data_IF_974845995025
#
_entry.id   IF_974845995025
#
_cell.length_a   1.000
_cell.length_b   1.000
_cell.length_c   1.000
_cell.angle_alpha   90.00
_cell.angle_beta   90.00
_cell.angle_gamma   90.00
#
_symmetry.space_group_name_H-M   'P 1'
#
loop_
_entity.id
_entity.type
_entity.pdbx_description
1 polymer ?
#
# COMPACT_ATOMS: atom_id res chain seq x y z
N UNK A 1 28.57 2.94 -12.73
CA UNK A 1 26.91 3.06 -12.78
C UNK A 1 26.23 1.41 -13.50
N UNK A 2 25.88 1.20 -12.13
CA UNK A 2 25.70 -0.43 -12.66
C UNK A 2 24.11 -0.46 -12.58
N UNK A 3 23.27 -0.15 -12.76
CA UNK A 3 21.74 -0.30 -13.37
C UNK A 3 21.07 -1.97 -12.60
N UNK A 4 20.84 -2.11 -11.25
CA UNK A 4 19.81 -2.90 -11.03
C UNK A 4 18.83 -3.03 -11.86
N UNK A 5 18.81 -4.44 -12.82
CA UNK A 5 17.55 -4.44 -13.92
C UNK A 5 16.86 -5.48 -12.86
N UNK A 6 15.60 -5.05 -12.42
CA UNK A 6 14.43 -6.06 -11.93
C UNK A 6 14.14 -6.64 -12.41
N UNK A 7 14.18 -8.09 -12.87
CA UNK A 7 13.86 -8.89 -13.95
C UNK A 7 12.32 -9.67 -13.45
N UNK A 8 11.65 -8.90 -14.19
CA UNK A 8 10.44 -10.00 -13.85
C UNK A 8 10.18 -11.46 -14.57
N UNK A 9 9.87 -12.44 -13.44
CA UNK A 9 10.21 -13.75 -13.96
C UNK A 9 8.60 -14.15 -13.44
N UNK A 10 7.67 -14.23 -14.84
CA UNK A 10 6.57 -14.78 -15.60
C UNK A 10 6.85 -16.24 -14.79
N UNK A 11 6.39 -16.93 -13.86
CA UNK A 11 6.17 -18.50 -13.76
C UNK A 11 5.10 -19.25 -14.23
N UNK A 12 4.92 -19.70 -15.51
CA UNK A 12 3.92 -20.06 -16.09
C UNK A 12 3.60 -21.50 -15.27
N UNK A 13 2.47 -21.63 -14.33
CA UNK A 13 2.60 -22.82 -14.01
C UNK A 13 1.17 -23.81 -14.85
N UNK A 14 2.05 -24.67 -15.34
CA UNK A 14 0.88 -26.03 -16.33
C UNK A 14 -0.02 -26.22 -15.26
N UNK A 15 -1.64 -26.24 -15.46
CA UNK A 15 -1.99 -27.39 -14.44
C UNK A 15 -2.55 -28.54 -15.52
N UNK A 16 -2.24 -29.84 -14.90
CA UNK A 16 -2.51 -31.25 -16.03
C UNK A 16 -3.94 -31.53 -15.69
N UNK A 17 -5.11 -31.72 -16.82
CA UNK A 17 -6.04 -31.83 -16.32
C UNK A 17 -6.29 -32.90 -16.74
N UNK A 18 -6.86 -33.96 -15.62
CA UNK A 18 -7.40 -35.39 -15.58
C UNK A 18 -8.70 -35.51 -15.82
N UNK A 19 -8.57 -35.92 -16.94
CA UNK A 19 -10.21 -36.88 -17.54
C UNK A 19 -10.34 -37.81 -16.82
N UNK A 20 -11.81 -38.22 -16.24
CA UNK A 20 -12.26 -39.10 -15.54
C UNK A 20 -13.35 -39.54 -16.58
N UNK A 21 -13.40 -40.66 -17.48
CA UNK A 21 -14.69 -40.75 -18.61
C UNK A 21 -15.47 -41.73 -17.39
N UNK A 22 -16.85 -41.76 -17.05
CA UNK A 22 -17.71 -42.19 -17.10
C UNK A 22 -18.89 -42.42 -16.85
N UNK A 23 -19.42 -43.60 -18.21
CA UNK A 23 -20.60 -44.62 -17.94
C UNK A 23 -21.79 -43.89 -18.23
N UNK A 24 -22.07 -44.87 -19.18
CA UNK A 24 -23.04 -44.14 -19.42
C UNK A 24 -24.64 -45.17 -18.97
N UNK A 25 -25.71 -44.21 -18.18
CA UNK A 25 -26.88 -45.41 -18.58
C UNK A 25 -27.92 -44.69 -19.17
N UNK A 26 -28.37 -45.75 -20.06
CA UNK A 26 -29.73 -45.56 -21.13
C UNK A 26 -30.80 -45.82 -19.72
N UNK A 27 -32.14 -45.30 -19.78
CA UNK A 27 -33.27 -45.65 -19.22
C UNK A 27 -34.27 -45.05 -18.60
N UNK A 28 -35.42 -44.42 -18.81
CA UNK A 28 -36.38 -44.19 -18.25
C UNK A 28 -37.23 -42.86 -18.63
N UNK A 29 -38.13 -42.94 -19.74
CA UNK A 29 -39.30 -42.02 -19.95
C UNK A 29 -39.92 -41.49 -18.86
N UNK A 30 -39.85 -40.07 -17.89
CA UNK A 30 -40.47 -40.03 -17.02
C UNK A 30 -41.04 -38.42 -16.80
N UNK A 31 -42.15 -37.93 -17.11
CA UNK A 31 -42.44 -36.42 -17.16
C UNK A 31 -42.17 -35.66 -16.28
N UNK A 32 -41.63 -34.65 -16.42
CA UNK A 32 -42.00 -33.75 -15.66
C UNK A 32 -41.25 -33.69 -14.43
N UNK A 33 -39.80 -33.10 -14.32
CA UNK A 33 -39.42 -32.70 -12.95
C UNK A 33 -38.70 -31.52 -13.40
N UNK A 34 -39.23 -30.57 -12.67
CA UNK A 34 -38.46 -29.12 -12.35
C UNK A 34 -37.59 -29.49 -11.67
N UNK A 35 -36.19 -29.19 -12.68
CA UNK A 35 -34.90 -28.93 -12.32
C UNK A 35 -34.73 -28.34 -10.68
N UNK A 36 -34.51 -29.70 -9.70
CA UNK A 36 -33.89 -28.77 -8.48
C UNK A 36 -32.78 -27.96 -8.13
N UNK A 37 -32.86 -26.79 -8.46
CA UNK A 37 -31.25 -25.81 -8.49
C UNK A 37 -30.81 -26.41 -7.17
N UNK A 38 -29.60 -26.96 -7.02
CA UNK A 38 -28.89 -27.35 -6.05
C UNK A 38 -28.96 -25.70 -5.30
N UNK A 39 -29.32 -25.65 -3.90
CA UNK A 39 -29.59 -25.02 -3.00
C UNK A 39 -28.20 -24.40 -3.12
N UNK A 40 -28.30 -23.68 -3.84
CA UNK A 40 -26.76 -21.90 -3.65
C UNK A 40 -26.76 -21.88 -2.07
N UNK A 41 -25.47 -21.80 -1.59
CA UNK A 41 -25.50 -21.61 -0.37
C UNK A 41 -25.75 -19.65 -0.68
N UNK A 42 -26.44 -19.77 0.77
CA UNK A 42 -26.73 -18.27 0.91
C UNK A 42 -25.46 -17.25 0.75
N UNK A 43 -25.98 -16.20 -0.01
CA UNK A 43 -25.05 -15.20 0.00
C UNK A 43 -24.65 -14.61 1.03
N UNK A 44 -23.18 -14.04 1.64
CA UNK A 44 -22.92 -13.71 2.87
C UNK A 44 -23.51 -12.20 2.49
N UNK A 45 -23.50 -11.70 3.52
CA UNK A 45 -24.04 -10.40 3.91
C UNK A 45 -23.34 -9.36 3.73
N UNK A 46 -23.59 -8.28 3.09
CA UNK A 46 -22.41 -7.23 3.01
C UNK A 46 -21.81 -6.83 4.14
N UNK A 47 -22.35 -6.93 4.92
CA UNK A 47 -22.00 -6.40 6.85
C UNK A 47 -21.34 -7.30 7.35
N UNK A 48 -21.08 -9.11 6.63
CA UNK A 48 -20.40 -9.78 7.41
C UNK A 48 -19.00 -9.87 6.02
N UNK A 49 -19.06 -9.37 4.84
CA UNK A 49 -17.95 -8.86 4.07
C UNK A 49 -16.96 -8.72 4.68
N UNK A 50 -17.53 -7.20 4.78
CA UNK A 50 -16.68 -5.56 5.65
C UNK A 50 -16.30 -6.73 6.67
N UNK A 51 -16.87 -7.18 7.91
CA UNK A 51 -16.43 -7.21 9.03
C UNK A 51 -15.17 -8.34 8.70
N UNK A 52 -15.35 -9.24 7.55
CA UNK A 52 -14.16 -10.26 7.62
C UNK A 52 -13.12 -9.78 6.93
N UNK A 53 -13.53 -8.87 5.78
CA UNK A 53 -12.50 -8.35 5.15
C UNK A 53 -11.37 -6.84 5.97
N UNK A 54 -11.95 -6.49 7.13
CA UNK A 54 -11.46 -5.56 8.13
C UNK A 54 -10.55 -6.86 8.64
N UNK A 55 -10.89 -7.30 9.02
CA UNK A 55 -10.07 -8.85 10.10
C UNK A 55 -9.24 -9.68 9.70
N UNK A 56 -9.28 -9.57 8.07
CA UNK A 56 -8.01 -9.85 6.84
C UNK A 56 -7.07 -9.23 7.01
N UNK A 57 -7.62 -7.95 6.96
CA UNK A 57 -6.41 -6.72 6.95
C UNK A 57 -5.84 -6.50 7.93
N UNK A 58 -6.23 -7.12 9.34
CA UNK A 58 -5.59 -7.10 10.52
C UNK A 58 -4.77 -7.86 10.83
N UNK A 59 -4.95 -9.15 9.80
CA UNK A 59 -4.72 -10.42 9.64
C UNK A 59 -3.30 -10.59 9.33
N UNK A 60 -3.28 -9.84 7.57
CA UNK A 60 -1.89 -9.95 7.18
C UNK A 60 -0.26 -9.92 7.40
N UNK A 61 0.37 -10.56 7.81
CA UNK A 61 1.82 -10.01 7.57
C UNK A 61 2.71 -9.05 6.69
N UNK A 62 2.03 -8.86 5.96
CA UNK A 62 2.86 -8.26 5.01
C UNK A 62 1.77 -7.56 3.84
N UNK A 63 1.81 -6.21 3.31
CA UNK A 63 1.06 -6.10 2.27
C UNK A 63 2.41 -5.28 1.47
N UNK A 64 1.52 -5.49 -0.09
CA UNK A 64 1.76 -4.42 -1.24
C UNK A 64 0.59 -2.88 -0.76
N UNK A 65 1.26 -2.18 -0.77
CA UNK A 65 0.41 -0.82 -1.22
C UNK A 65 0.30 -0.09 -1.36
N UNK A 66 -0.49 0.68 -2.50
CA UNK A 66 -0.46 1.66 -3.63
C UNK A 66 -1.45 2.68 -3.68
N UNK A 67 -1.07 3.98 -3.83
CA UNK A 67 -2.37 4.74 -3.95
C UNK A 67 -1.96 6.10 -3.02
N UNK A 68 -2.54 6.91 -2.81
CA UNK A 68 -2.67 8.19 -2.72
C UNK A 68 -3.16 8.68 -1.38
N UNK A 69 -2.45 10.05 -0.39
CA UNK A 69 -3.29 10.90 0.21
C UNK A 69 -3.78 12.22 -0.28
N UNK A 70 -4.96 12.63 0.25
CA UNK A 70 -5.63 13.75 -0.36
C UNK A 70 -5.55 14.74 0.28
N UNK A 71 -4.84 15.32 0.64
CA UNK A 71 -4.18 16.32 1.78
C UNK A 71 -4.28 18.04 1.32
N UNK A 72 -3.71 18.70 1.43
CA UNK A 72 -3.32 20.13 0.56
C UNK A 72 -2.31 19.76 -0.08
N UNK A 73 -1.70 18.97 0.19
CA UNK A 73 -0.13 18.35 -0.76
C UNK A 73 -0.37 17.19 -1.28
N UNK A 74 -1.19 16.55 -2.38
CA UNK A 74 -1.47 15.28 -2.83
C UNK A 74 -0.12 14.23 -2.70
N UNK A 75 -0.22 13.25 -2.64
CA UNK A 75 1.17 12.22 -2.48
C UNK A 75 0.22 10.82 -2.60
N UNK A 76 1.80 10.61 -3.21
CA UNK A 76 1.23 8.91 -3.67
C UNK A 76 2.37 7.88 -3.06
N UNK A 77 1.96 6.78 -2.91
CA UNK A 77 2.82 5.58 -2.34
C UNK A 77 2.61 4.51 -3.07
N UNK A 78 3.86 3.34 -3.34
CA UNK A 78 3.81 2.56 -3.86
C UNK A 78 5.06 1.45 -3.08
N UNK A 79 4.08 0.82 -1.59
CA UNK A 79 5.41 0.54 -0.85
C UNK A 79 4.88 -0.66 -0.34
N UNK A 80 5.36 -1.37 -0.05
CA UNK A 80 5.73 -2.91 0.21
C UNK A 80 5.76 -3.23 1.81
N UNK A 81 5.15 -3.54 2.80
CA UNK A 81 5.76 -3.21 4.14
C UNK A 81 5.18 -4.60 4.84
N UNK A 82 5.84 -4.94 6.07
CA UNK A 82 5.31 -5.92 6.83
C UNK A 82 5.09 -5.17 8.68
N UNK A 83 4.63 -6.13 9.53
CA UNK A 83 4.59 -5.82 10.87
C UNK A 83 5.75 -5.67 11.48
N UNK A 84 6.98 -6.49 10.88
CA UNK A 84 8.27 -6.19 11.55
C UNK A 84 9.07 -4.89 11.13
N UNK A 85 7.92 -3.48 10.52
CA UNK A 85 8.57 -2.71 10.18
C UNK A 85 9.83 -2.56 9.59
N UNK A 86 9.74 -3.62 8.47
CA UNK A 86 10.51 -3.50 7.47
C UNK A 86 9.28 -3.29 6.24
N UNK A 87 9.86 -2.07 5.55
CA UNK A 87 9.25 -1.52 4.17
C UNK A 87 10.45 -1.10 3.27
N UNK A 88 9.78 -1.11 1.99
CA UNK A 88 10.18 -0.53 0.54
C UNK A 88 9.83 -0.09 -0.13
N UNK A 89 9.98 0.77 -0.71
CA UNK A 89 9.26 1.78 -1.98
C UNK A 89 9.27 2.58 -2.57
N UNK A 90 8.47 3.84 -2.67
CA UNK A 90 8.59 4.94 -3.08
C UNK A 90 7.69 5.89 -2.19
N UNK A 91 7.64 7.00 -2.57
CA UNK A 91 6.91 8.06 -2.10
C UNK A 91 6.91 9.27 -2.86
N UNK A 92 5.71 10.14 -3.18
CA UNK A 92 5.70 11.00 -4.30
C UNK A 92 5.22 11.86 -3.71
N UNK A 93 5.88 13.13 -3.59
CA UNK A 93 5.02 14.81 -3.19
C UNK A 93 5.37 15.88 -4.50
N UNK A 94 4.57 16.53 -4.86
CA UNK A 94 5.25 17.40 -5.77
C UNK A 94 6.06 17.25 -6.73
N UNK A 95 5.76 15.99 -7.61
CA UNK A 95 6.18 15.51 -8.68
C UNK A 95 7.56 15.31 -8.14
N UNK A 96 8.02 14.95 -7.31
CA UNK A 96 9.59 14.68 -6.54
C UNK A 96 9.00 13.44 -6.18
N UNK A 97 10.22 12.26 -6.07
CA UNK A 97 10.14 10.91 -5.92
C UNK A 97 11.01 10.59 -5.08
N UNK A 98 10.97 10.03 -3.91
CA UNK A 98 11.66 9.61 -2.81
C UNK A 98 11.61 8.16 -2.74
N UNK A 99 12.93 7.20 -3.14
CA UNK A 99 13.01 5.87 -2.95
C UNK A 99 13.05 5.72 -1.02
N UNK A 100 12.72 4.99 -0.65
CA UNK A 100 12.32 4.81 1.22
C UNK A 100 12.38 3.04 1.57
N UNK A 101 13.70 2.88 2.43
CA UNK A 101 14.10 1.57 3.17
C UNK A 101 13.92 1.75 4.92
N UNK A 102 12.99 1.21 5.14
CA UNK A 102 13.18 1.01 6.98
C UNK A 102 12.97 -0.58 7.12
N UNK A 103 13.80 -0.86 7.38
CA UNK A 103 14.25 -2.07 8.91
C UNK A 103 13.99 -1.76 10.30
N UNK A 104 13.47 -2.01 10.49
CA UNK A 104 13.46 -2.42 12.40
C UNK A 104 13.03 -0.75 12.65
N UNK A 105 14.26 -0.11 13.15
CA UNK A 105 14.33 1.17 13.80
C UNK A 105 15.58 1.98 13.17
N UNK A 106 15.89 1.58 11.84
CA UNK A 106 16.72 2.68 10.72
C UNK A 106 15.88 2.55 9.96
N UNK A 107 15.87 3.69 9.14
CA UNK A 107 15.58 3.74 7.34
C UNK A 107 16.28 4.66 7.05
N UNK A 108 16.04 5.03 5.35
CA UNK A 108 17.42 5.43 4.24
C UNK A 108 16.08 6.16 3.66
N UNK A 109 16.47 7.27 3.09
CA UNK A 109 16.02 8.16 2.38
C UNK A 109 17.05 8.34 1.14
N UNK A 110 16.16 7.98 -0.48
CA UNK A 110 17.00 8.82 -1.17
C UNK A 110 16.17 9.25 -1.84
N UNK A 111 16.82 11.05 -2.13
CA UNK A 111 15.79 11.98 -2.73
C UNK A 111 15.96 12.18 -4.08
N UNK A 112 15.27 12.28 -5.02
CA UNK A 112 15.71 12.48 -6.67
C UNK A 112 16.45 13.70 -6.84
N UNK A 113 16.71 13.88 -7.84
CA UNK A 113 17.73 15.29 -8.14
C UNK A 113 17.05 16.45 -8.14
N UNK A 114 15.28 16.24 -8.54
CA UNK A 114 14.44 17.34 -8.79
C UNK A 114 13.93 17.55 -6.94
N UNK A 115 13.59 16.81 -6.40
CA UNK A 115 13.78 17.22 -4.94
C UNK A 115 14.90 18.03 -4.18
N UNK A 116 16.19 17.50 -4.26
CA UNK A 116 17.42 18.49 -3.84
C UNK A 116 17.24 19.77 -4.44
N UNK A 117 17.08 19.63 -5.98
CA UNK A 117 16.81 21.00 -6.53
C UNK A 117 15.65 22.28 -6.00
N UNK A 118 14.70 21.41 -5.95
CA UNK A 118 14.27 22.53 -5.17
C UNK A 118 14.25 22.71 -3.82
N UNK A 119 15.20 22.13 -2.93
CA UNK A 119 15.32 22.53 -1.42
C UNK A 119 16.39 23.13 -1.83
N UNK A 120 16.86 23.37 -2.49
CA UNK A 120 18.16 24.49 -2.90
C UNK A 120 17.07 25.89 -3.33
N UNK A 121 16.38 25.42 -3.87
CA UNK A 121 15.61 26.85 -4.52
C UNK A 121 14.89 26.97 -3.36
N UNK A 122 14.30 26.58 -2.67
CA UNK A 122 13.18 27.27 -1.87
C UNK A 122 14.38 27.95 -0.73
N UNK A 123 15.45 27.59 -0.24
CA UNK A 123 16.63 27.60 0.76
C UNK A 123 17.00 29.28 0.40
N UNK A 124 16.96 29.54 -0.88
CA UNK A 124 17.67 30.89 -1.78
C UNK A 124 16.73 31.70 -1.57
N UNK A 125 15.01 31.12 -1.65
CA UNK A 125 13.86 32.41 -1.73
C UNK A 125 13.69 32.66 -0.13
N UNK A 126 13.51 31.72 0.83
CA UNK A 126 13.05 31.59 1.83
C UNK A 126 14.01 31.74 3.55
N UNK A 127 15.82 31.11 3.02
CA UNK A 127 16.36 30.98 4.50
C UNK A 127 17.45 31.63 3.38
N UNK A 128 17.94 32.88 3.09
CA UNK A 128 19.06 32.60 2.47
C UNK A 128 20.40 32.69 3.05
N UNK A 129 20.32 32.65 4.92
CA UNK A 129 21.38 32.45 5.63
C UNK A 129 21.82 30.98 6.13
N UNK A 130 20.97 30.31 5.72
CA UNK A 130 21.15 28.55 5.77
C UNK A 130 21.51 28.15 4.29
N UNK A 131 21.52 29.12 3.65
CA UNK A 131 21.73 28.76 1.89
C UNK A 131 23.08 27.63 1.89
N UNK A 132 24.35 27.90 2.01
CA UNK A 132 25.26 27.19 2.04
C UNK A 132 25.26 25.96 2.78
N UNK A 133 24.93 26.08 3.94
CA UNK A 133 24.66 24.42 4.53
C UNK A 133 23.75 23.73 3.78
N UNK A 134 22.73 24.07 3.40
CA UNK A 134 21.76 23.54 2.10
C UNK A 134 22.45 23.04 1.04
N UNK A 135 23.38 23.73 0.20
CA UNK A 135 23.90 23.56 -0.97
C UNK A 135 25.17 22.66 -0.53
N UNK A 136 25.71 22.54 0.57
CA UNK A 136 26.94 21.49 1.20
C UNK A 136 26.14 20.21 1.48
N UNK A 137 24.54 20.26 1.49
CA UNK A 137 24.10 18.87 2.20
C UNK A 137 23.36 18.34 0.94
N UNK A 138 22.81 19.19 0.01
CA UNK A 138 22.41 18.80 -1.19
C UNK A 138 23.53 17.79 -2.22
N UNK A 139 24.76 18.47 -2.34
CA UNK A 139 26.15 17.91 -2.81
C UNK A 139 26.04 16.53 -2.23
N UNK A 140 26.24 16.24 -0.74
CA UNK A 140 26.53 15.05 -0.25
C UNK A 140 25.03 14.15 -0.04
N UNK A 141 23.85 14.46 -0.65
CA UNK A 141 23.25 13.57 -0.57
C UNK A 141 22.51 12.94 -1.71
N UNK A 142 22.96 13.65 -2.97
CA UNK A 142 22.76 13.61 -4.32
C UNK A 142 23.28 12.23 -4.75
N UNK A 143 22.41 10.78 -5.20
CA UNK A 143 22.50 9.67 -5.37
C UNK A 143 22.99 8.80 -4.13
N UNK A 144 22.69 9.51 -3.00
CA UNK A 144 22.96 8.22 -1.71
C UNK A 144 21.81 8.50 -0.73
N UNK A 145 21.84 7.40 -0.73
CA UNK A 145 20.96 7.12 0.85
C UNK A 145 21.18 7.91 1.99
N UNK A 146 19.87 9.39 2.37
CA UNK A 146 20.08 9.62 3.86
C UNK A 146 19.48 8.58 4.99
N UNK A 147 20.47 8.29 5.54
CA UNK A 147 20.32 7.39 7.09
C UNK A 147 19.51 8.28 7.71
N UNK A 148 18.27 7.75 8.47
CA UNK A 148 17.61 8.81 9.50
C UNK A 148 17.50 6.98 10.49
N UNK A 149 16.86 7.41 11.86
CA UNK A 149 16.23 6.98 12.54
C UNK A 149 14.80 6.31 12.23
N UNK A 150 14.44 4.74 11.93
CA UNK A 150 12.94 5.17 11.18
C UNK A 150 11.75 6.06 11.91
N UNK A 151 11.62 6.23 13.25
CA UNK A 151 10.75 6.75 13.80
C UNK A 151 10.88 8.12 13.02
N UNK A 152 11.63 8.95 12.47
CA UNK A 152 11.69 10.17 11.49
C UNK A 152 11.41 10.10 10.61
N UNK A 153 11.21 8.77 9.84
CA UNK A 153 10.82 8.62 8.35
C UNK A 153 9.63 8.36 8.35
N UNK A 154 8.85 7.84 9.76
CA UNK A 154 7.65 7.65 9.92
C UNK A 154 6.93 8.50 9.94
N UNK A 155 7.20 10.10 10.27
CA UNK A 155 6.86 11.16 10.32
C UNK A 155 6.05 11.52 9.14
N UNK A 156 6.86 11.09 8.13
CA UNK A 156 6.38 11.88 6.53
C UNK A 156 4.91 11.24 6.86
N UNK A 157 4.08 12.36 6.28
CA UNK A 157 2.67 11.79 5.31
C UNK A 157 2.82 10.46 4.74
N UNK A 158 2.36 9.30 5.21
CA UNK A 158 2.02 8.26 3.78
C UNK A 158 3.20 7.39 4.14
N UNK A 159 4.43 7.87 4.68
CA UNK A 159 5.26 6.48 5.17
C UNK A 159 5.04 6.02 6.83
N UNK A 160 4.48 6.71 7.52
CA UNK A 160 3.17 5.64 8.26
C UNK A 160 3.32 4.93 7.91
N UNK A 161 2.54 4.24 6.80
CA UNK A 161 2.14 2.94 6.48
C UNK A 161 3.47 1.97 6.10
N UNK A 162 4.28 2.28 6.65
CA UNK A 162 5.84 1.57 6.87
C UNK A 162 5.49 0.53 7.99
N UNK A 163 4.81 1.29 8.77
CA UNK A 163 3.84 0.53 10.11
C UNK A 163 2.99 0.16 10.25
N UNK A 164 2.66 -0.95 9.82
CA UNK A 164 1.32 -1.26 9.47
C UNK A 164 0.24 -1.45 10.82
N UNK A 165 0.83 -1.63 11.75
CA UNK A 165 -0.12 -1.41 13.13
C UNK A 165 -0.51 -0.43 13.35
N UNK A 166 0.30 0.51 13.13
CA UNK A 166 0.28 2.28 13.77
C UNK A 166 -0.73 2.74 12.22
N UNK A 167 -0.79 2.34 11.41
CA UNK A 167 -1.13 3.07 10.37
C UNK A 167 -2.68 2.50 10.25
N UNK A 168 -3.10 0.87 10.76
CA UNK A 168 -4.55 0.79 11.00
C UNK A 168 -4.81 0.83 11.76
N UNK A 169 -4.30 1.24 13.01
CA UNK A 169 -4.69 1.61 14.40
C UNK A 169 -6.37 1.51 14.59
N UNK A 170 -6.57 2.80 13.70
CA UNK A 170 -7.90 3.34 13.66
C UNK A 170 -9.01 2.40 12.96
N UNK A 171 -8.62 1.86 12.19
CA UNK A 171 -8.97 0.94 10.90
C UNK A 171 -10.40 -0.10 12.26
N UNK A 172 -11.41 -0.38 11.81
CA UNK A 172 -12.29 -1.36 12.78
C UNK A 172 -11.73 -2.47 12.30
N UNK A 173 -11.45 -3.58 13.40
CA UNK A 173 -11.83 -4.76 13.15
C UNK A 173 -12.82 -5.30 12.94
N UNK A 174 -13.93 -4.91 13.68
CA UNK A 174 -15.15 -5.60 12.93
C UNK A 174 -16.44 -4.19 12.77
N UNK A 175 -17.06 -4.68 12.06
CA UNK A 175 -18.71 -3.05 11.77
C UNK A 175 -19.86 -4.67 12.30
N UNK A 176 -20.59 -3.81 13.36
CA UNK A 176 -21.77 -3.49 13.99
C UNK A 176 -23.03 -3.98 13.08
N UNK A 177 -23.38 -3.30 11.51
CA UNK A 177 -24.01 -3.01 10.83
C UNK A 177 -23.96 -3.33 8.93
N UNK A 178 -25.16 -3.22 8.20
CA UNK A 178 -25.14 -3.42 7.28
C UNK A 178 -24.38 -1.66 6.51
N UNK A 179 -22.81 -2.18 5.90
CA UNK A 179 -22.62 -1.15 5.35
C UNK A 179 -23.13 -0.11 4.23
N UNK A 180 -22.58 0.87 3.91
CA UNK A 180 -23.48 1.40 2.04
C UNK A 180 -22.91 0.68 1.68
N UNK A 181 -23.47 0.13 0.13
CA UNK A 181 -22.97 -0.59 -0.99
C UNK A 181 -22.59 0.47 -2.32
N UNK A 182 -21.24 0.72 -2.37
CA UNK A 182 -21.44 1.51 -3.73
C UNK A 182 -21.32 0.57 -5.29
N UNK A 183 -21.10 1.77 -6.17
CA UNK A 183 -21.35 0.39 -7.44
C UNK A 183 -20.38 -0.49 -7.74
N UNK A 184 -20.66 -1.16 -8.61
CA UNK A 184 -19.41 -1.82 -8.62
C UNK A 184 -18.32 -0.99 -9.59
N UNK A 185 -17.08 -1.60 -9.59
CA UNK A 185 -16.05 -1.10 -10.12
C UNK A 185 -15.52 -2.01 -10.59
N UNK A 186 -14.32 -2.11 -12.20
CA UNK A 186 -13.56 -2.74 -12.53
C UNK A 186 -12.43 -2.27 -12.86
N UNK A 187 -11.14 -3.03 -12.60
CA UNK A 187 -9.94 -2.71 -12.43
C UNK A 187 -9.04 -3.62 -12.65
N UNK A 188 -8.10 -3.26 -13.76
CA UNK A 188 -7.39 -4.68 -14.50
C UNK A 188 -7.93 -5.95 -14.26
N UNK A 189 -9.29 -5.85 -14.68
CA UNK A 189 -10.03 -7.18 -14.91
C UNK A 189 -10.85 -7.81 -14.31
N UNK A 190 -10.55 -7.12 -12.66
CA UNK A 190 -11.53 -7.74 -11.63
C UNK A 190 -12.60 -6.88 -11.22
N UNK A 191 -13.89 -6.83 -10.80
CA UNK A 191 -14.90 -6.46 -10.51
C UNK A 191 -15.14 -6.28 -9.01
N UNK A 192 -14.67 -5.05 -8.40
CA UNK A 192 -15.19 -4.91 -6.80
C UNK A 192 -16.37 -3.86 -6.73
N UNK A 193 -16.58 -4.20 -5.64
CA UNK A 193 -18.00 -3.49 -4.57
C UNK A 193 -17.36 -2.56 -3.14
N UNK A 194 -17.58 -1.52 -3.50
CA UNK A 194 -16.88 -0.95 -2.03
C UNK A 194 -18.22 -0.98 -1.20
N UNK A 195 -17.68 -0.89 0.19
CA UNK A 195 -18.11 -1.20 1.16
C UNK A 195 -17.92 -0.66 2.25
N UNK A 196 -18.91 0.46 2.66
CA UNK A 196 -18.51 1.40 3.70
C UNK A 196 -19.70 1.43 4.94
N UNK A 197 -18.68 1.50 5.95
CA UNK A 197 -19.20 1.68 6.90
C UNK A 197 -18.33 3.38 7.65
N UNK A 198 -19.66 3.98 8.79
CA UNK A 198 -19.10 5.09 9.56
C UNK A 198 -20.24 5.90 8.47
N UNK A 199 -19.24 7.28 8.94
CA UNK A 199 -19.20 8.70 8.35
C UNK A 199 -18.01 9.87 8.66
N UNK A 200 -17.98 11.03 7.66
CA UNK A 200 -17.12 11.86 8.49
C UNK A 200 -15.68 10.98 8.59
N UNK A 201 -14.96 11.64 9.57
CA UNK A 201 -13.85 11.42 10.09
C UNK A 201 -13.74 10.04 10.17
N UNK A 202 -14.86 9.64 10.53
CA UNK A 202 -14.52 8.02 11.19
C UNK A 202 -15.10 6.92 10.01
N UNK A 203 -15.51 7.28 8.69
CA UNK A 203 -15.54 6.78 7.77
C UNK A 203 -14.41 5.20 7.29
N UNK A 204 -14.81 4.29 6.81
CA UNK A 204 -14.00 3.46 6.57
C UNK A 204 -14.84 2.72 5.25
N UNK A 205 -14.41 2.63 4.12
CA UNK A 205 -14.63 1.92 3.32
C UNK A 205 -13.78 0.51 2.45
N UNK A 206 -14.26 -0.42 2.24
CA UNK A 206 -13.52 -1.26 1.72
C UNK A 206 -13.84 -1.57 0.41
N UNK A 207 -12.54 -2.30 -0.31
CA UNK A 207 -13.02 -2.91 -1.89
C UNK A 207 -13.30 -4.08 -1.92
N UNK A 208 -13.80 -4.95 -2.13
CA UNK A 208 -14.18 -6.22 -1.96
C UNK A 208 -14.36 -6.73 -3.39
N UNK A 209 -13.66 -8.70 -3.98
CA UNK A 209 -14.56 -8.76 -5.40
C UNK A 209 -16.23 -8.94 -5.52
N UNK A 210 -16.62 -8.53 -6.32
CA UNK A 210 -18.42 -8.26 -6.39
C UNK A 210 -18.78 -9.88 -6.50
N UNK A 211 -18.15 -10.69 -6.81
CA UNK A 211 -18.41 -11.94 -6.82
C UNK A 211 -17.55 -12.85 -5.70
N UNK A 212 -18.46 -13.06 -4.86
CA UNK A 212 -17.99 -13.86 -3.59
C UNK A 212 -16.64 -13.27 -2.98
N UNK A 213 -15.84 -14.01 -2.02
CA UNK A 213 -15.08 -13.72 -1.21
C UNK A 213 -14.98 -12.44 -0.23
N UNK A 214 -13.68 -12.10 0.58
CA UNK A 214 -14.20 -10.82 1.52
C UNK A 214 -12.54 -10.34 1.60
N UNK A 215 -11.96 -10.84 0.66
CA UNK A 215 -10.23 -10.23 0.53
C UNK A 215 -10.03 -8.86 0.09
N UNK A 216 -9.79 -8.27 0.30
CA UNK A 216 -10.13 -6.66 0.12
C UNK A 216 -8.73 -6.24 -0.39
N UNK A 217 -9.47 -5.48 -1.90
CA UNK A 217 -8.48 -5.13 -2.79
C UNK A 217 -8.12 -3.84 -2.52
N UNK A 218 -8.81 -3.09 -1.67
CA UNK A 218 -8.00 -1.91 -1.50
C UNK A 218 -9.47 -1.38 0.01
N UNK A 219 -8.97 -0.22 0.42
CA UNK A 219 -9.36 0.55 1.70
C UNK A 219 -9.43 1.76 1.33
N UNK A 220 -10.58 2.81 2.01
CA UNK A 220 -10.32 4.13 1.73
C UNK A 220 -10.67 4.20 3.49
N UNK A 221 -9.76 5.14 3.85
CA UNK A 221 -9.78 5.70 5.31
C UNK A 221 -9.71 7.01 5.80
N UNK A 222 -9.51 7.91 6.94
CA UNK A 222 -8.88 8.96 6.86
C UNK A 222 -7.76 8.53 7.90
N UNK A 223 -6.60 9.25 7.49
CA UNK A 223 -5.10 8.74 8.85
C UNK A 223 -4.79 10.74 8.73
N UNK A 224 -4.95 10.93 9.94
CA UNK A 224 -4.23 12.70 10.54
C UNK A 224 -5.26 13.62 9.86
N UNK A 225 -6.78 12.82 9.68
CA UNK A 225 -7.50 13.78 8.90
C UNK A 225 -7.62 14.10 7.67
N UNK A 226 -6.70 13.45 6.98
CA UNK A 226 -6.62 13.04 5.33
C UNK A 226 -7.08 12.25 4.79
N UNK A 227 -7.61 12.07 3.69
CA UNK A 227 -8.27 10.72 3.05
C UNK A 227 -7.00 10.35 2.55
N UNK A 228 -7.58 9.12 2.90
CA UNK A 228 -6.50 7.85 2.15
C UNK A 228 -7.19 6.76 1.48
N UNK A 229 -6.78 6.22 -0.08
CA UNK A 229 -7.12 5.42 -0.89
C UNK A 229 -5.68 4.72 -1.08
N UNK A 230 -6.15 3.01 -0.84
CA UNK A 230 -5.31 2.18 -1.07
C UNK A 230 -5.49 1.07 -1.96
N UNK A 231 -4.82 0.55 -2.54
CA UNK A 231 -4.99 -0.58 -3.29
C UNK A 231 -3.95 -0.96 -2.60
N UNK A 232 -4.46 -2.63 -2.79
CA UNK A 232 -4.07 -4.06 -1.94
C UNK A 232 -3.13 -4.72 -2.49
N UNK A 233 -2.56 -5.36 -1.96
CA UNK A 233 -1.84 -6.49 -3.00
C UNK A 233 -0.67 -7.30 -2.13
N UNK A 234 -0.09 -8.47 -2.57
CA UNK A 234 1.45 -8.90 -2.46
C UNK A 234 1.18 -9.36 -0.85
N UNK A 235 -0.08 -10.07 -0.80
CA UNK A 235 -0.47 -10.66 1.01
C UNK A 235 0.30 -11.74 1.05
N UNK A 236 0.61 -11.05 2.41
CA UNK A 236 1.88 -12.31 2.86
C UNK A 236 2.88 -12.37 2.35
N UNK A 237 2.92 -11.88 1.24
CA UNK A 237 4.46 -11.92 0.57
C UNK A 237 5.44 -11.17 1.60
N UNK A 238 7.22 -12.16 1.54
CA UNK A 238 7.94 -11.32 2.60
C UNK A 238 8.43 -10.40 1.86
N UNK A 239 8.61 -9.41 2.56
CA UNK A 239 9.47 -8.27 2.36
C UNK A 239 10.71 -8.20 2.21
N UNK A 240 11.38 -8.11 0.88
CA UNK A 240 12.69 -8.52 0.60
C UNK A 240 13.13 -7.10 0.58
N UNK A 241 14.01 -6.68 2.06
CA UNK A 241 14.41 -5.44 1.92
C UNK A 241 15.93 -6.12 2.23
N UNK A 242 17.15 -4.44 2.36
CA UNK A 242 18.31 -4.58 2.35
C UNK A 242 19.03 -3.51 2.88
N UNK A 243 19.85 -3.45 4.07
CA UNK A 243 20.22 -2.22 3.93
C UNK A 243 21.11 -1.68 2.57
N UNK A 244 21.00 -0.13 2.02
CA UNK A 244 21.81 0.38 1.27
C UNK A 244 23.28 0.35 1.98
N UNK A 245 24.69 0.34 0.72
CA UNK A 245 25.69 0.12 0.74
C UNK A 245 26.05 0.97 1.92
N UNK A 246 27.28 1.34 2.67
CA UNK A 246 27.75 2.34 3.16
C UNK A 246 28.44 3.12 2.26
N UNK A 247 28.95 3.10 1.08
CA UNK A 247 29.40 3.55 0.03
C UNK A 247 28.48 4.80 -0.42
N UNK A 248 27.44 4.32 -0.25
CA UNK A 248 25.94 4.84 -1.23
C UNK A 248 25.47 5.52 0.33
N UNK A 249 25.68 5.46 1.28
CA UNK A 249 24.90 6.11 2.25
C UNK A 249 25.55 7.61 3.14
N UNK A 250 25.17 8.32 3.46
CA UNK A 250 25.09 9.35 4.50
C UNK A 250 24.28 9.38 5.65
N UNK A 251 25.09 9.81 6.86
CA UNK A 251 23.76 10.03 8.00
C UNK A 251 23.29 11.62 7.78
N UNK A 252 21.90 11.57 8.92
CA UNK A 252 21.19 12.67 8.72
C UNK A 252 21.93 13.80 8.92
N UNK A 253 22.56 13.71 9.89
CA UNK A 253 23.74 14.70 10.56
C UNK A 253 24.63 15.24 9.59
N UNK A 254 25.24 14.88 8.78
CA UNK A 254 26.08 15.49 7.41
C UNK A 254 25.59 15.55 6.88
N UNK A 255 24.01 16.25 6.79
CA UNK A 255 22.93 16.82 5.44
C UNK A 255 22.16 17.25 6.16
N UNK A 256 22.13 17.66 7.37
CA UNK A 256 21.61 18.95 8.51
C UNK A 256 20.86 20.28 7.62
N UNK A 257 21.10 20.43 6.77
CA UNK A 257 20.80 21.23 5.61
C UNK A 257 19.48 21.07 4.62
N UNK A 258 19.31 20.05 4.22
CA UNK A 258 18.11 19.02 4.39
C UNK A 258 16.58 18.93 4.84
N UNK A 259 16.94 19.32 6.68
CA UNK A 259 15.76 19.65 7.08
C UNK A 259 15.07 21.46 7.59
N UNK A 260 15.42 22.26 6.37
CA UNK A 260 14.56 23.33 6.28
C UNK A 260 13.67 23.55 5.21
N UNK A 261 12.94 22.17 4.68
CA UNK A 261 11.96 22.19 4.32
C UNK A 261 10.76 21.08 5.10
N UNK A 262 10.85 20.68 6.29
CA UNK A 262 10.40 20.50 7.68
C UNK A 262 9.57 21.72 8.64
N UNK A 263 10.14 22.97 8.47
CA UNK A 263 9.37 23.93 9.46
C UNK A 263 8.49 24.37 8.29
#
# INVERSE_FOLDING_TARGET
MSRVRIGRRTSVALFAAAVMAGTAGCGGSGSGAEADGEPSAPAMSDARRMSESLALLKGYRSLGLKGEFRGEVPRTVDLHADRQRNCVGTFEELGTTTEVVVIGDRGWMLYDDKKLDNTRSFAKSYAPDRLAAVEEAVEKARGKYVEYPAREVLRYPGLILCDLDRAFAKVPGKVGGAGEKGNPRTKDGERTVQLTHGSGGDEVSVHVPEKGGSVPRGIDFSLDDAPVLLELGDYDEPVRVKPPGRADTVSAEEVKGLEVIDE
#
